data_IF_857019024161
#
_entry.id   IF_857019024161
#
_cell.length_a   1.000
_cell.length_b   1.000
_cell.length_c   1.000
_cell.angle_alpha   90.00
_cell.angle_beta   90.00
_cell.angle_gamma   90.00
#
_symmetry.space_group_name_H-M   'P 1'
#
loop_
_entity.id
_entity.type
_entity.pdbx_description
1 polymer ?
#
# COMPACT_ATOMS: atom_id res chain seq x y z
N UNK A 1 4.90 -10.71 -14.80
CA UNK A 1 5.78 -9.94 -14.38
C UNK A 1 4.94 -10.50 -12.85
N UNK A 2 6.05 -10.88 -12.10
CA UNK A 2 6.22 -11.14 -10.66
C UNK A 2 6.12 -9.87 -9.55
N UNK A 3 5.35 -9.76 -8.72
CA UNK A 3 5.40 -8.64 -7.87
C UNK A 3 6.67 -8.16 -6.71
N UNK A 4 7.36 -7.81 -6.50
CA UNK A 4 8.22 -8.25 -5.56
C UNK A 4 7.77 -7.64 -4.32
N UNK A 5 8.74 -8.11 -3.15
CA UNK A 5 7.79 -7.78 -2.26
C UNK A 5 8.49 -6.10 -1.58
N UNK A 6 9.39 -5.33 -2.27
CA UNK A 6 9.65 -4.15 -2.23
C UNK A 6 8.58 -3.59 -2.79
N UNK A 7 7.94 -3.83 -3.91
CA UNK A 7 7.14 -3.03 -4.76
C UNK A 7 5.68 -3.21 -4.20
N UNK A 8 4.92 -4.60 -3.33
CA UNK A 8 3.92 -4.65 -2.53
C UNK A 8 4.18 -3.86 -1.05
N UNK A 9 5.54 -3.61 -0.40
CA UNK A 9 5.96 -2.47 0.63
C UNK A 9 5.55 -1.45 0.38
N UNK A 10 6.40 -1.03 -0.66
CA UNK A 10 6.32 0.12 -1.21
C UNK A 10 4.90 0.74 -1.39
N UNK A 11 4.37 -0.01 -2.40
CA UNK A 11 2.52 0.30 -2.65
C UNK A 11 1.15 0.88 -1.43
N UNK A 12 1.46 -0.47 -0.33
CA UNK A 12 1.34 -0.19 0.73
C UNK A 12 1.34 1.12 1.80
N UNK A 13 2.71 1.37 2.16
CA UNK A 13 3.58 2.22 2.69
C UNK A 13 2.71 3.63 2.01
N UNK A 14 2.82 3.82 0.78
CA UNK A 14 2.17 5.01 0.36
C UNK A 14 1.13 5.56 1.10
N UNK A 15 0.16 4.41 1.30
CA UNK A 15 -1.48 4.15 2.31
C UNK A 15 -1.26 4.53 3.52
N UNK A 16 -0.43 4.26 4.15
CA UNK A 16 -0.25 4.18 5.40
C UNK A 16 0.61 5.62 5.88
N UNK A 17 1.69 5.97 5.24
CA UNK A 17 2.44 7.25 5.48
C UNK A 17 1.88 8.93 5.81
N UNK A 18 1.99 9.12 6.42
CA UNK A 18 1.28 10.67 6.83
C UNK A 18 1.26 11.50 5.51
N UNK A 19 2.64 11.55 5.29
CA UNK A 19 3.43 11.97 3.88
C UNK A 19 4.07 11.12 3.47
N UNK A 20 3.90 10.63 1.97
CA UNK A 20 4.74 9.37 1.26
C UNK A 20 5.79 10.40 0.56
N UNK A 21 5.82 11.55 0.48
CA UNK A 21 7.01 12.57 -0.44
C UNK A 21 7.75 13.37 1.18
N UNK A 22 7.47 12.93 1.87
CA UNK A 22 8.54 13.73 3.41
C UNK A 22 9.95 13.06 2.97
N UNK A 23 11.03 13.76 3.29
CA UNK A 23 12.02 13.66 3.98
C UNK A 23 12.43 12.63 4.71
N UNK A 24 11.87 12.45 5.52
CA UNK A 24 11.22 11.56 6.95
C UNK A 24 9.97 11.15 7.01
N UNK A 25 9.57 10.07 6.44
CA UNK A 25 8.39 9.67 6.07
C UNK A 25 8.23 8.89 7.32
N UNK A 26 6.47 8.64 7.75
CA UNK A 26 6.52 8.53 9.10
C UNK A 26 4.86 7.76 8.79
N UNK A 27 4.90 6.71 9.79
CA UNK A 27 3.11 6.09 9.61
C UNK A 27 2.19 6.66 10.08
N UNK A 28 1.34 7.75 9.42
CA UNK A 28 -0.02 7.95 10.35
C UNK A 28 -0.56 7.23 11.35
N UNK A 29 -0.69 7.46 12.67
CA UNK A 29 -1.06 6.29 13.41
C UNK A 29 -2.25 5.74 13.24
N UNK A 30 -3.57 6.72 12.56
CA UNK A 30 -4.63 5.86 13.07
C UNK A 30 -4.42 5.19 11.38
N UNK A 31 -3.72 5.29 10.41
CA UNK A 31 -3.72 4.25 9.61
C UNK A 31 -2.91 2.89 9.62
N UNK A 32 -2.10 3.02 10.62
CA UNK A 32 -1.61 1.44 11.25
C UNK A 32 -2.59 0.42 11.48
N UNK A 33 -3.78 0.56 11.78
CA UNK A 33 -4.81 -0.06 12.16
C UNK A 33 -5.66 -0.26 10.89
N UNK A 34 -5.83 0.12 9.55
CA UNK A 34 -6.30 0.30 8.30
C UNK A 34 -6.92 -1.51 8.10
N UNK A 35 -7.79 -1.78 8.19
CA UNK A 35 -8.49 -2.92 7.65
C UNK A 35 -7.99 -3.17 6.12
N UNK A 36 -7.60 -4.76 5.16
CA UNK A 36 -6.85 -5.13 4.75
C UNK A 36 -8.22 -4.29 3.07
N UNK A 37 -9.46 -4.26 3.51
CA UNK A 37 -10.47 -3.44 2.76
C UNK A 37 -10.25 -2.06 2.36
N UNK A 38 -9.87 -1.48 3.60
CA UNK A 38 -9.68 -0.21 4.11
C UNK A 38 -8.09 0.69 2.60
N UNK A 39 -7.34 -0.52 2.81
CA UNK A 39 -5.96 -0.44 1.82
C UNK A 39 -6.46 -0.18 0.51
N UNK A 40 -7.18 -1.54 0.05
CA UNK A 40 -7.74 -1.91 -0.90
C UNK A 40 -8.57 -0.84 -1.77
N UNK A 41 -9.09 -0.78 -0.88
CA UNK A 41 -10.12 0.92 -1.68
C UNK A 41 -9.25 2.25 -1.65
N UNK A 42 -8.08 2.52 -0.95
CA UNK A 42 -7.31 3.14 -0.77
C UNK A 42 -6.53 3.28 -2.44
N UNK A 43 -5.99 2.15 -2.50
CA UNK A 43 -4.77 1.79 -3.62
C UNK A 43 -5.76 2.06 -5.01
N UNK A 44 -6.93 1.83 -4.78
CA UNK A 44 -8.17 1.75 -5.92
C UNK A 44 -8.16 3.77 -6.34
N UNK A 45 -8.19 3.98 -5.62
CA UNK A 45 -8.43 6.04 -5.54
C UNK A 45 -7.17 5.96 -5.86
N UNK A 46 -6.14 5.83 -5.61
CA UNK A 46 -4.74 6.37 -5.98
C UNK A 46 -4.67 6.04 -7.43
N UNK A 47 -4.85 4.78 -7.84
CA UNK A 47 -5.22 4.04 -9.41
C UNK A 47 -5.42 5.54 -9.82
N UNK A 48 -6.68 5.48 -9.71
CA UNK A 48 -7.97 6.53 -10.15
C UNK A 48 -7.48 7.72 -10.54
N UNK A 49 -6.86 8.01 -9.00
CA UNK A 49 -5.97 9.38 -9.35
C UNK A 49 -4.90 9.56 -10.32
N UNK A 50 -4.01 8.60 -10.57
CA UNK A 50 -2.66 8.35 -11.38
C UNK A 50 -3.33 8.46 -13.09
N UNK A 51 -4.60 8.09 -12.93
CA UNK A 51 -5.27 8.04 -14.79
C UNK A 51 -5.73 9.06 -14.63
N UNK A 52 -6.20 9.66 -14.12
CA UNK A 52 -6.96 10.95 -13.99
C UNK A 52 -5.64 11.96 -14.17
N UNK A 53 -4.27 11.85 -14.11
CA UNK A 53 -3.14 12.61 -14.10
C UNK A 53 -2.56 12.70 -15.61
N UNK A 54 -2.15 13.62 -16.35
CA UNK A 54 -1.34 13.38 -17.74
C UNK A 54 -0.13 12.60 -17.32
N UNK A 55 -0.05 11.94 -16.05
CA UNK A 55 1.52 11.40 -15.92
C UNK A 55 1.73 9.79 -15.98
N UNK A 56 2.43 10.08 -16.95
CA UNK A 56 2.83 8.13 -17.46
C UNK A 56 3.43 7.64 -16.11
N UNK A 57 2.28 7.10 -15.20
CA UNK A 57 2.88 6.07 -14.04
C UNK A 57 2.08 4.28 -14.26
N UNK A 58 3.74 3.74 -14.23
CA UNK A 58 3.25 2.32 -14.59
C UNK A 58 2.46 1.57 -13.24
N UNK A 59 1.18 1.45 -13.45
CA UNK A 59 -0.02 0.83 -12.90
C UNK A 59 -0.02 -0.35 -12.46
N UNK A 60 0.54 -1.22 -12.81
CA UNK A 60 1.27 -2.77 -12.29
C UNK A 60 1.31 -2.96 -11.36
N UNK A 61 2.35 -2.46 -10.74
CA UNK A 61 2.44 -2.58 -8.94
C UNK A 61 1.23 -2.32 -8.56
N UNK A 62 0.47 -1.64 -8.54
CA UNK A 62 -0.61 -1.39 -7.46
C UNK A 62 -1.62 -2.18 -8.19
N UNK A 63 -1.79 -2.96 -8.85
CA UNK A 63 -2.77 -4.09 -9.51
C UNK A 63 -2.51 -5.08 -8.96
N UNK A 64 -1.40 -5.25 -9.24
CA UNK A 64 -1.13 -6.69 -8.33
C UNK A 64 -0.64 -7.05 -7.01
N UNK A 65 -0.46 -5.70 -6.08
CA UNK A 65 -0.66 -5.44 -4.93
C UNK A 65 -2.14 -5.66 -4.52
N UNK A 66 -3.22 -5.04 -5.12
CA UNK A 66 -4.56 -5.29 -4.71
C UNK A 66 -4.87 -6.44 -5.00
N UNK A 67 -4.53 -7.40 -6.08
CA UNK A 67 -4.24 -8.84 -6.16
C UNK A 67 -4.03 -9.66 -5.33
N UNK A 68 -2.75 -9.35 -4.63
CA UNK A 68 -1.75 -10.08 -3.64
C UNK A 68 -2.86 -9.75 -2.16
N UNK A 69 -3.48 -8.84 -1.90
CA UNK A 69 -4.09 -8.36 -1.04
C UNK A 69 -5.25 -9.30 -0.51
N UNK A 70 -6.27 -9.20 -1.84
CA UNK A 70 -7.00 -10.25 -2.00
C UNK A 70 -7.06 -11.26 -1.39
N UNK A 71 -5.89 -12.45 -2.47
CA UNK A 71 -5.44 -13.36 -1.83
C UNK A 71 -5.24 -13.80 -0.62
N UNK A 72 -5.16 -12.63 -0.04
CA UNK A 72 -4.43 -13.13 1.61
C UNK A 72 -5.94 -13.53 2.25
N UNK A 73 -6.10 -14.75 2.63
CA UNK A 73 -7.40 -15.23 3.54
C UNK A 73 -7.23 -15.26 4.88
N UNK A 74 -6.23 -14.94 5.73
CA UNK A 74 -6.16 -15.60 7.15
C UNK A 74 -5.65 -13.91 7.23
N UNK A 75 -6.32 -13.69 8.28
CA UNK A 75 -6.19 -12.47 8.51
C UNK A 75 -4.83 -11.91 9.61
N UNK A 76 -3.96 -13.43 9.81
CA UNK A 76 -3.01 -13.01 10.91
C UNK A 76 -1.83 -12.53 9.74
N UNK A 77 -2.06 -13.43 8.24
CA UNK A 77 -1.09 -13.02 7.64
C UNK A 77 -1.02 -11.28 7.34
N UNK A 78 -1.90 -10.86 6.84
CA UNK A 78 -2.29 -9.29 6.59
C UNK A 78 -1.93 -8.76 7.79
N UNK A 79 -1.93 -8.25 9.33
CA UNK A 79 -1.90 -8.17 10.30
C UNK A 79 0.19 -8.12 10.03
N UNK A 80 0.83 -9.33 10.07
CA UNK A 80 1.68 -9.56 10.08
C UNK A 80 2.52 -8.56 8.50
N UNK A 81 1.75 -8.56 7.67
CA UNK A 81 2.54 -7.76 6.50
C UNK A 81 2.43 -6.39 7.00
N UNK A 82 1.07 -6.13 7.38
CA UNK A 82 0.92 -4.63 7.94
C UNK A 82 2.38 -4.04 8.97
N UNK A 83 2.81 -5.11 10.19
CA UNK A 83 3.38 -5.03 11.44
C UNK A 83 4.92 -5.07 10.48
N UNK A 84 5.20 -5.69 9.77
CA UNK A 84 6.77 -5.27 9.11
C UNK A 84 6.84 -4.14 8.01
N UNK A 85 5.63 -3.86 7.62
CA UNK A 85 5.77 -2.23 6.92
C UNK A 85 5.77 -1.34 8.00
N UNK A 86 4.85 -1.35 9.19
CA UNK A 86 5.31 -0.06 9.85
C UNK A 86 6.56 -0.06 10.53
N UNK A 87 6.88 -1.04 11.11
CA UNK A 87 8.23 -1.41 11.62
C UNK A 87 9.47 -0.45 11.01
N UNK A 88 9.07 -1.07 9.57
CA UNK A 88 10.43 -0.47 8.58
C UNK A 88 10.56 1.07 8.69
N UNK A 89 9.46 1.93 9.13
CA UNK A 89 9.14 3.26 9.37
C UNK A 89 9.37 4.38 10.55
N UNK A 90 9.24 3.02 11.46
CA UNK A 90 10.10 3.28 12.88
C UNK A 90 11.23 3.99 13.07
#
# INVERSE_FOLDING_TARGET
MELKQEELQFVVAQILLADPTSEKPHVHEKRKHFTKTQIITRINALINLYKDTEVDIDLTPYLETIKYLRGIKDPTDYESLLHDIVTAYE
#
